data_IF_134229990063
#
_entry.id   IF_134229990063
#
_cell.length_a   1.000
_cell.length_b   1.000
_cell.length_c   1.000
_cell.angle_alpha   90.00
_cell.angle_beta   90.00
_cell.angle_gamma   90.00
#
_symmetry.space_group_name_H-M   'P 1'
#
loop_
_entity.id
_entity.type
_entity.pdbx_description
1 polymer ?
#
# COMPACT_ATOMS: atom_id res chain seq x y z
N UNK A 1 14.48 11.06 -11.27
CA UNK A 1 13.39 11.05 -11.82
C UNK A 1 12.31 10.59 -10.84
N UNK A 2 11.35 10.96 -10.34
CA UNK A 2 10.27 10.07 -9.61
C UNK A 2 9.20 9.72 -10.42
N UNK A 3 8.72 8.60 -9.92
CA UNK A 3 7.75 7.97 -10.22
C UNK A 3 6.44 8.03 -9.51
N UNK A 4 5.41 8.11 -9.86
CA UNK A 4 3.92 7.49 -8.22
C UNK A 4 3.74 6.36 -8.72
N UNK A 5 3.61 5.73 -7.74
CA UNK A 5 3.38 4.07 -7.91
C UNK A 5 1.81 3.39 -6.49
N UNK A 6 1.33 3.14 -7.11
CA UNK A 6 0.19 2.56 -5.89
C UNK A 6 0.48 0.71 -6.21
N UNK A 7 0.24 0.39 -4.71
CA UNK A 7 0.55 -0.69 -4.37
C UNK A 7 -1.08 -1.54 -3.37
N UNK A 8 -1.33 -2.45 -3.79
CA UNK A 8 -2.81 -2.66 -3.60
C UNK A 8 -2.13 -3.87 -2.55
N UNK A 9 -2.61 -4.04 -1.18
CA UNK A 9 -3.36 -5.17 -0.23
C UNK A 9 -4.45 -5.29 -0.19
N UNK A 10 -4.89 -6.71 -0.15
CA UNK A 10 -5.60 -7.49 -0.30
C UNK A 10 -5.93 -8.17 0.64
N UNK A 11 -6.81 -8.46 1.68
CA UNK A 11 -6.79 -9.72 2.17
C UNK A 11 -8.55 -9.82 2.96
N UNK A 12 -8.73 -11.16 3.40
CA UNK A 12 -10.06 -11.45 3.40
C UNK A 12 -11.02 -10.80 4.69
N UNK A 13 -10.20 -10.46 5.76
CA UNK A 13 -10.64 -9.66 6.91
C UNK A 13 -8.90 -8.85 7.30
N UNK A 14 -9.45 -7.44 8.00
CA UNK A 14 -8.74 -6.46 9.10
C UNK A 14 -7.78 -8.03 10.17
N UNK A 15 -6.62 -8.39 9.49
CA UNK A 15 -5.73 -8.79 10.78
C UNK A 15 -4.30 -8.18 11.13
N UNK A 16 -4.46 -8.24 12.42
CA UNK A 16 -3.16 -7.68 12.44
C UNK A 16 -1.63 -7.87 12.27
N UNK A 17 -1.59 -8.81 11.28
CA UNK A 17 -0.24 -9.30 9.94
C UNK A 17 -0.52 -8.75 8.90
N UNK A 18 -2.07 -8.08 8.56
CA UNK A 18 -1.96 -7.29 7.34
C UNK A 18 -1.83 -6.25 8.25
N UNK A 19 -2.22 -5.25 8.84
CA UNK A 19 -1.33 -4.06 9.16
C UNK A 19 0.08 -4.13 9.38
N UNK A 20 0.42 -5.10 9.71
CA UNK A 20 2.09 -5.47 10.05
C UNK A 20 2.36 -4.92 8.66
N UNK A 21 2.09 -5.99 7.65
CA UNK A 21 3.05 -5.90 6.22
C UNK A 21 2.49 -4.56 5.90
N UNK A 22 1.55 -3.81 5.72
CA UNK A 22 1.36 -2.53 4.93
C UNK A 22 2.59 -1.76 5.85
N UNK A 23 2.58 -1.88 7.05
CA UNK A 23 3.52 -0.92 7.94
C UNK A 23 4.90 -1.01 7.55
N UNK A 24 5.04 -2.17 7.47
CA UNK A 24 6.11 -2.62 7.16
C UNK A 24 7.16 -1.82 5.39
N UNK A 25 5.76 -2.31 4.73
CA UNK A 25 6.17 -1.84 3.23
C UNK A 25 5.96 -0.16 3.54
N UNK A 26 5.57 0.52 4.38
CA UNK A 26 5.60 2.42 4.16
C UNK A 26 6.81 2.49 4.93
N UNK A 27 7.46 1.83 6.17
CA UNK A 27 8.67 2.13 6.49
C UNK A 27 10.14 2.12 5.60
N UNK A 28 9.82 1.22 4.32
CA UNK A 28 10.60 1.38 3.36
C UNK A 28 10.12 2.63 2.01
N UNK A 29 9.22 3.01 2.33
CA UNK A 29 8.70 3.82 1.24
C UNK A 29 9.59 5.57 1.50
N UNK A 30 10.11 5.77 0.31
CA UNK A 30 10.34 7.11 0.95
C UNK A 30 9.49 8.13 0.97
N UNK A 31 8.37 8.25 -0.13
CA UNK A 31 7.10 9.52 0.06
C UNK A 31 6.12 8.73 -0.07
N UNK A 32 5.03 8.73 0.84
CA UNK A 32 3.93 8.36 0.67
C UNK A 32 3.23 9.58 0.69
N UNK A 33 2.42 9.09 -0.42
CA UNK A 33 1.31 10.39 -0.68
C UNK A 33 -0.07 10.16 -0.19
N UNK A 34 -0.36 8.89 -0.07
CA UNK A 34 -1.69 8.35 0.32
C UNK A 34 -1.92 7.40 0.86
N UNK A 35 -2.80 6.75 2.06
CA UNK A 35 -2.84 5.52 1.92
C UNK A 35 -4.73 5.42 2.43
N UNK A 36 -5.18 4.66 1.32
CA UNK A 36 -6.78 4.25 1.56
C UNK A 36 -7.24 2.98 1.88
N UNK A 37 -8.02 2.70 2.62
CA UNK A 37 -8.84 1.34 3.19
C UNK A 37 -10.21 1.58 2.75
N UNK A 38 -10.28 0.31 1.90
CA UNK A 38 -11.88 0.35 1.34
C UNK A 38 -11.92 -1.21 2.33
N UNK A 39 -13.30 -0.89 2.74
CA UNK A 39 -13.89 -1.99 3.94
C UNK A 39 -14.85 -2.48 3.17
N UNK A 40 -15.22 -3.64 2.21
CA UNK A 40 -16.44 -3.87 2.33
C UNK A 40 -17.24 -5.25 2.75
N UNK A 41 -17.85 -4.37 3.31
CA UNK A 41 -18.94 -4.96 4.37
C UNK A 41 -19.74 -6.49 3.68
N UNK A 42 -19.79 -6.46 2.59
CA UNK A 42 -20.66 -7.52 2.19
C UNK A 42 -19.51 -8.72 1.94
N UNK A 43 -18.63 -8.10 1.36
CA UNK A 43 -17.53 -10.06 1.02
C UNK A 43 -16.78 -9.76 1.87
N UNK A 44 -16.57 -8.90 3.07
CA UNK A 44 -15.63 -9.01 3.97
C UNK A 44 -14.30 -8.96 3.58
N UNK A 45 -13.41 -8.20 2.66
CA UNK A 45 -12.37 -8.54 1.79
C UNK A 45 -11.84 -6.92 2.29
N UNK A 46 -10.88 -6.90 2.80
CA UNK A 46 -10.31 -5.49 3.12
C UNK A 46 -9.30 -4.78 2.34
N UNK A 47 -8.84 -3.79 1.25
CA UNK A 47 -8.53 -3.33 0.07
C UNK A 47 -7.33 -2.39 1.01
N UNK A 48 -6.57 -2.26 0.52
CA UNK A 48 -5.42 -1.32 1.15
C UNK A 48 -4.55 -0.46 0.02
N UNK A 49 -4.96 0.53 -0.63
CA UNK A 49 -4.52 1.11 -1.51
C UNK A 49 -3.46 2.00 -1.07
N UNK A 50 -2.21 2.12 -1.54
CA UNK A 50 -1.27 3.48 -0.95
C UNK A 50 -0.66 3.67 -2.04
N UNK A 51 -0.86 4.85 -2.16
CA UNK A 51 0.21 5.81 -3.48
C UNK A 51 1.20 5.96 -3.20
N UNK A 52 2.36 5.94 -3.53
CA UNK A 52 3.53 6.44 -2.77
C UNK A 52 4.51 6.91 -3.91
N UNK A 53 5.80 7.52 -3.64
CA UNK A 53 6.60 7.81 -4.69
C UNK A 53 7.61 7.36 -4.39
N UNK A 54 8.30 6.73 -5.62
CA UNK A 54 10.02 6.15 -5.52
C UNK A 54 10.72 6.87 -6.73
N UNK A 55 11.68 7.22 -6.33
CA UNK A 55 12.96 7.00 -7.10
C UNK A 55 13.65 6.25 -8.12
N UNK A 56 12.95 6.22 -9.15
CA UNK A 56 13.55 5.52 -10.47
C UNK A 56 14.78 5.75 -11.32
N UNK A 57 15.88 5.40 -11.17
CA UNK A 57 17.01 5.47 -12.23
C UNK A 57 16.78 5.07 -13.25
N UNK A 58 16.63 5.78 -14.24
CA UNK A 58 16.38 5.01 -15.54
C UNK A 58 17.16 4.88 -15.72
N UNK A 59 18.27 4.29 -15.59
CA UNK A 59 19.28 3.60 -15.75
C UNK A 59 19.22 2.66 -17.11
N UNK A 60 19.05 2.35 -17.39
CA UNK A 60 19.20 1.47 -18.32
C UNK A 60 19.19 1.66 -18.37
#
# INVERSE_FOLDING_TARGET
MSKIKIEVFEKDCMERDFLDKIEEFLSGCKRVISVQFLDATRTENVRCYVTYETEEDDEE
#
